data_IF_329860045308
#
_entry.id   IF_329860045308
#
_cell.length_a   1.000
_cell.length_b   1.000
_cell.length_c   1.000
_cell.angle_alpha   90.00
_cell.angle_beta   90.00
_cell.angle_gamma   90.00
#
_symmetry.space_group_name_H-M   'P 1'
#
loop_
_entity.id
_entity.type
_entity.pdbx_description
1 polymer ?
#
# COMPACT_ATOMS: atom_id res chain seq x y z
N UNK A 1 -12.69 -12.35 9.66
CA UNK A 1 -12.86 -11.88 8.25
C UNK A 1 -13.59 -11.58 7.59
N UNK A 2 -13.67 -10.00 6.96
CA UNK A 2 -14.62 -9.30 6.14
C UNK A 2 -14.35 -9.94 4.52
N UNK A 3 -15.03 -11.30 4.03
CA UNK A 3 -15.18 -11.43 2.25
C UNK A 3 -16.56 -10.95 2.41
N UNK A 4 -16.29 -10.16 0.86
CA UNK A 4 -17.25 -10.39 0.47
C UNK A 4 -17.69 -11.89 0.03
N UNK A 5 -18.93 -12.19 -0.17
CA UNK A 5 -19.34 -13.78 -0.32
C UNK A 5 -18.86 -14.09 -1.80
N UNK A 6 -18.19 -13.21 -2.21
CA UNK A 6 -17.79 -14.00 -3.76
C UNK A 6 -16.31 -14.07 -3.73
N UNK A 7 -15.23 -13.61 -2.66
CA UNK A 7 -13.92 -13.74 -2.69
C UNK A 7 -12.91 -14.79 -1.80
N UNK A 8 -13.97 -14.98 -1.17
CA UNK A 8 -13.31 -15.99 0.35
C UNK A 8 -13.43 -17.52 -0.36
N UNK A 9 -14.09 -17.78 -1.55
CA UNK A 9 -14.85 -18.92 -1.90
C UNK A 9 -13.46 -19.14 -3.27
N UNK A 10 -13.19 -18.15 -3.65
CA UNK A 10 -12.06 -18.69 -4.65
C UNK A 10 -10.67 -18.55 -4.46
N UNK A 11 -10.35 -18.58 -3.22
CA UNK A 11 -8.79 -18.46 -2.83
C UNK A 11 -8.02 -19.62 -2.41
N UNK A 12 -9.28 -20.96 -2.76
CA UNK A 12 -8.65 -22.45 -2.05
C UNK A 12 -7.71 -22.86 -0.81
N UNK A 13 -7.97 -21.43 0.56
CA UNK A 13 -7.86 -21.43 1.76
C UNK A 13 -9.05 -22.04 2.50
N UNK A 14 -8.84 -22.81 3.46
CA UNK A 14 -9.70 -23.29 4.85
C UNK A 14 -9.11 -22.38 5.36
N UNK A 15 -10.52 -21.78 6.00
CA UNK A 15 -10.95 -20.75 6.77
C UNK A 15 -11.04 -21.37 8.26
N UNK A 16 -10.44 -20.97 9.53
CA UNK A 16 -10.95 -21.37 10.93
C UNK A 16 -11.26 -19.71 11.23
N UNK A 17 -12.34 -19.64 11.82
CA UNK A 17 -12.70 -18.45 12.05
C UNK A 17 -13.26 -18.23 14.05
N UNK A 18 -12.64 -17.68 14.75
CA UNK A 18 -13.02 -17.01 15.88
C UNK A 18 -14.14 -16.03 15.97
N UNK A 19 -15.07 -15.41 16.61
CA UNK A 19 -15.37 -13.75 16.62
C UNK A 19 -15.51 -13.40 18.49
N UNK A 20 -14.97 -12.57 18.77
CA UNK A 20 -15.42 -12.14 20.27
C UNK A 20 -16.24 -11.17 20.46
N UNK A 21 -16.78 -11.42 21.37
CA UNK A 21 -17.88 -10.76 21.80
C UNK A 21 -17.89 -9.49 21.72
N UNK A 22 -17.00 -8.84 21.77
CA UNK A 22 -16.91 -7.44 21.24
C UNK A 22 -17.17 -7.09 19.36
N UNK A 23 -16.42 -8.18 19.21
CA UNK A 23 -16.72 -7.80 17.33
C UNK A 23 -18.29 -8.28 17.07
N UNK A 24 -18.52 -9.39 17.88
CA UNK A 24 -20.46 -9.35 17.66
C UNK A 24 -21.27 -8.32 17.40
N UNK A 25 -21.14 -7.42 18.53
CA UNK A 25 -21.43 -6.09 18.50
C UNK A 25 -20.78 -5.06 17.44
N UNK A 26 -19.56 -4.76 17.12
CA UNK A 26 -19.32 -3.54 16.63
C UNK A 26 -19.85 -4.77 14.64
N UNK A 27 -19.84 -5.26 14.39
CA UNK A 27 -20.28 -6.38 12.92
C UNK A 27 -21.79 -5.85 13.12
N UNK A 28 -22.61 -5.30 13.98
CA UNK A 28 -23.61 -4.79 13.99
C UNK A 28 -23.82 -3.44 14.06
N UNK A 29 -22.95 -2.64 14.67
CA UNK A 29 -22.88 -1.30 14.26
C UNK A 29 -22.42 -0.69 13.66
N UNK A 30 -21.33 -1.35 12.50
CA UNK A 30 -20.31 -0.94 11.70
C UNK A 30 -20.52 -1.56 10.56
N UNK A 31 -21.60 -1.97 10.10
CA UNK A 31 -21.68 -3.16 9.22
C UNK A 31 -23.61 -3.24 8.51
N UNK A 32 -23.54 -3.81 7.40
CA UNK A 32 -25.10 -4.38 7.52
C UNK A 32 -25.18 -5.82 7.62
N UNK A 33 -24.09 -6.43 7.91
CA UNK A 33 -24.13 -8.28 8.34
C UNK A 33 -24.30 -8.65 9.72
N UNK A 34 -24.81 -9.45 9.65
CA UNK A 34 -24.87 -10.36 10.99
C UNK A 34 -24.01 -10.88 11.67
N UNK A 35 -24.14 -11.46 13.05
CA UNK A 35 -22.90 -12.07 13.46
C UNK A 35 -22.99 -13.71 12.30
N UNK A 36 -24.39 -13.95 12.39
CA UNK A 36 -24.29 -15.19 11.34
C UNK A 36 -23.92 -15.29 9.76
N UNK A 37 -24.21 -14.36 9.76
CA UNK A 37 -23.80 -13.96 7.67
C UNK A 37 -22.11 -13.97 7.91
N UNK A 38 -21.57 -13.57 8.68
CA UNK A 38 -20.11 -13.69 8.74
C UNK A 38 -19.30 -15.29 9.26
N UNK A 39 -20.49 -15.69 10.26
CA UNK A 39 -19.77 -17.15 10.32
C UNK A 39 -20.11 -18.04 9.18
N UNK A 40 -21.41 -17.73 8.43
CA UNK A 40 -21.43 -18.28 7.18
C UNK A 40 -20.35 -18.20 6.25
N UNK A 41 -19.43 -17.28 6.48
CA UNK A 41 -18.68 -16.93 4.91
C UNK A 41 -17.18 -18.00 5.77
N UNK A 42 -17.44 -18.72 6.53
CA UNK A 42 -15.75 -19.45 7.43
C UNK A 42 -16.63 -21.05 6.94
N UNK A 43 -14.97 -22.07 6.79
CA UNK A 43 -15.37 -23.33 6.57
C UNK A 43 -15.93 -24.03 7.85
N UNK A 44 -14.85 -23.20 9.22
CA UNK A 44 -14.84 -23.80 10.61
C UNK A 44 -15.33 -22.65 11.18
N UNK A 45 -16.24 -22.74 12.52
CA UNK A 45 -16.56 -21.32 13.16
C UNK A 45 -16.37 -22.46 14.17
N UNK A 46 -15.27 -21.38 15.73
CA UNK A 46 -15.36 -22.05 17.06
C UNK A 46 -15.50 -20.76 17.63
N UNK A 47 -15.73 -20.81 18.89
CA UNK A 47 -16.58 -20.39 20.16
C UNK A 47 -15.15 -20.05 21.17
N UNK A 48 -15.15 -18.21 21.10
CA UNK A 48 -14.30 -17.73 21.95
C UNK A 48 -13.66 -18.22 23.35
N UNK A 49 -14.74 -18.95 23.59
CA UNK A 49 -14.85 -20.09 25.04
C UNK A 49 -14.12 -21.19 24.81
N UNK A 50 -14.20 -21.55 23.73
CA UNK A 50 -13.37 -23.53 23.32
C UNK A 50 -12.26 -23.58 23.61
N UNK A 51 -11.53 -23.59 24.63
CA UNK A 51 -9.98 -23.67 24.48
C UNK A 51 -9.44 -25.45 24.39
N UNK A 52 -10.78 -26.07 23.89
CA UNK A 52 -10.77 -27.52 23.55
C UNK A 52 -10.43 -27.08 21.55
N UNK A 53 -10.22 -26.34 20.90
CA UNK A 53 -10.46 -26.18 19.66
C UNK A 53 -9.06 -26.68 19.07
N UNK A 54 -9.17 -27.16 17.91
CA UNK A 54 -8.10 -27.79 17.25
C UNK A 54 -6.79 -26.49 17.25
N UNK A 55 -7.04 -25.67 16.92
CA UNK A 55 -6.54 -24.15 16.44
C UNK A 55 -5.96 -23.84 18.04
N UNK A 56 -6.45 -24.34 19.30
CA UNK A 56 -5.38 -24.11 20.76
C UNK A 56 -4.11 -25.13 20.72
N UNK A 57 -4.01 -25.89 19.74
CA UNK A 57 -3.24 -27.15 19.84
C UNK A 57 -2.25 -26.59 18.65
N UNK A 58 -0.75 -26.39 19.11
CA UNK A 58 0.26 -26.33 18.12
C UNK A 58 0.50 -27.59 17.15
N UNK A 59 0.16 -28.80 17.48
CA UNK A 59 -0.07 -29.87 16.94
C UNK A 59 -1.01 -29.73 15.71
N UNK A 60 -1.98 -29.41 15.71
CA UNK A 60 -2.98 -28.75 14.51
C UNK A 60 -2.00 -27.72 13.54
N UNK A 61 -2.31 -28.07 12.08
CA UNK A 61 -1.44 -27.44 11.18
C UNK A 61 -2.09 -26.40 10.88
N UNK A 62 -1.53 -25.23 10.88
CA UNK A 62 -1.95 -23.73 10.25
C UNK A 62 -0.92 -22.78 9.74
N UNK A 63 -0.99 -22.46 8.53
CA UNK A 63 0.00 -21.89 7.36
C UNK A 63 0.13 -20.29 8.58
N UNK A 64 -1.31 -19.92 9.04
CA UNK A 64 -1.14 -18.41 10.08
C UNK A 64 -2.53 -18.15 10.58
N UNK A 65 -2.33 -16.72 11.28
CA UNK A 65 -3.19 -16.37 11.25
C UNK A 65 -3.45 -14.74 11.38
N UNK A 66 -4.57 -14.31 11.11
CA UNK A 66 -5.32 -12.61 11.34
C UNK A 66 -5.96 -12.39 12.42
N UNK A 67 -5.84 -11.42 13.09
CA UNK A 67 -6.55 -10.83 13.74
C UNK A 67 -7.23 -9.56 13.20
N UNK A 68 -8.49 -9.13 12.46
CA UNK A 68 -9.12 -8.25 12.09
C UNK A 68 -10.67 -8.02 12.51
N UNK A 69 -10.76 -6.96 13.08
CA UNK A 69 -9.65 -6.08 13.52
C UNK A 69 -9.06 -6.15 14.84
N UNK A 70 -7.90 -5.97 15.43
CA UNK A 70 -7.21 -6.60 16.46
C UNK A 70 -6.97 -4.81 17.65
N UNK A 71 -7.95 -5.37 18.87
CA UNK A 71 -8.13 -4.41 19.86
C UNK A 71 -6.76 -4.26 21.02
N UNK A 72 -6.80 -2.87 20.91
CA UNK A 72 -5.59 -3.01 21.98
C UNK A 72 -5.55 -4.11 23.14
N UNK A 73 -6.90 -4.20 23.81
CA UNK A 73 -6.89 -5.43 24.45
C UNK A 73 -6.54 -6.95 24.06
N UNK A 74 -6.68 -7.40 23.06
CA UNK A 74 -6.01 -8.42 22.43
C UNK A 74 -4.43 -8.14 22.01
N UNK A 75 -4.22 -7.06 21.82
CA UNK A 75 -2.99 -6.93 21.32
C UNK A 75 -2.11 -7.13 22.86
N UNK A 76 -2.39 -6.63 23.84
CA UNK A 76 -1.54 -6.95 25.19
C UNK A 76 -1.82 -8.15 25.65
N UNK A 77 -2.96 -8.78 25.39
CA UNK A 77 -2.98 -10.59 25.88
C UNK A 77 -2.02 -11.22 25.03
N UNK A 78 -2.11 -10.94 23.43
CA UNK A 78 -0.50 -11.65 22.99
C UNK A 78 0.46 -11.05 23.69
N UNK A 79 0.81 -10.02 23.50
CA UNK A 79 2.00 -9.55 24.66
C UNK A 79 2.18 -10.54 25.74
N UNK A 80 1.16 -10.26 26.38
CA UNK A 80 1.14 -10.91 28.23
C UNK A 80 1.13 -12.44 28.07
N UNK A 81 1.15 -13.31 26.99
CA UNK A 81 0.65 -14.39 26.73
C UNK A 81 -0.06 -15.15 27.72
N UNK A 82 -1.04 -14.61 28.41
CA UNK A 82 -2.02 -15.27 29.36
C UNK A 82 -2.67 -16.12 28.87
N UNK A 83 -3.55 -15.84 27.35
CA UNK A 83 -4.08 -17.12 27.07
C UNK A 83 -5.62 -17.41 27.30
N UNK A 84 -6.36 -16.43 27.99
CA UNK A 84 -8.05 -16.45 28.46
C UNK A 84 -8.89 -16.81 27.88
N UNK A 85 -8.26 -16.98 26.83
CA UNK A 85 -9.71 -16.71 24.95
C UNK A 85 -8.92 -17.24 24.21
N UNK A 86 -9.69 -18.25 23.55
CA UNK A 86 -9.28 -18.95 22.19
C UNK A 86 -8.86 -18.06 21.48
N UNK A 87 -8.88 -16.69 21.06
CA UNK A 87 -7.96 -15.80 20.50
C UNK A 87 -6.53 -15.85 21.01
N UNK A 88 -6.07 -14.81 21.69
CA UNK A 88 -5.29 -14.86 22.35
C UNK A 88 -4.46 -16.47 22.69
N UNK A 89 -4.56 -17.57 23.11
CA UNK A 89 -4.61 -19.01 22.65
C UNK A 89 -4.11 -19.52 21.43
N UNK A 90 -4.90 -19.27 20.15
CA UNK A 90 -4.28 -19.26 18.82
C UNK A 90 -3.23 -18.79 18.26
N UNK A 91 -2.90 -16.81 19.14
CA UNK A 91 -1.64 -16.33 18.88
C UNK A 91 -0.72 -16.90 19.72
N UNK A 92 -0.74 -17.44 20.50
CA UNK A 92 0.59 -17.96 21.07
C UNK A 92 0.79 -18.82 20.84
N UNK A 93 -0.22 -19.99 19.83
CA UNK A 93 0.57 -20.86 19.40
C UNK A 93 0.82 -20.68 18.13
N UNK A 94 0.60 -19.32 17.35
CA UNK A 94 1.17 -18.99 15.83
C UNK A 94 2.85 -18.76 16.63
N UNK A 95 3.33 -17.61 17.66
CA UNK A 95 4.47 -17.80 18.10
C UNK A 95 5.27 -18.65 17.96
N UNK A 96 4.24 -19.32 19.00
CA UNK A 96 5.85 -20.86 19.84
C UNK A 96 5.98 -21.89 18.67
N UNK A 97 4.95 -21.96 17.44
CA UNK A 97 5.36 -22.75 16.45
C UNK A 97 5.89 -22.06 15.13
N UNK A 98 6.13 -20.59 15.39
CA UNK A 98 6.78 -20.09 14.58
C UNK A 98 6.12 -20.00 13.48
N UNK A 99 4.99 -19.67 13.28
CA UNK A 99 3.51 -19.33 12.22
C UNK A 99 3.70 -17.95 11.96
N UNK A 100 3.40 -17.54 10.99
CA UNK A 100 3.00 -16.30 11.14
C UNK A 100 1.63 -15.73 11.53
N UNK A 101 1.55 -14.59 12.10
CA UNK A 101 0.90 -13.90 13.30
C UNK A 101 0.59 -12.29 12.39
N UNK A 102 -0.28 -11.74 11.88
CA UNK A 102 -0.40 -10.54 11.64
C UNK A 102 -1.58 -10.36 12.48
N UNK A 103 -1.54 -8.90 13.19
CA UNK A 103 -2.20 -8.24 13.83
C UNK A 103 -2.86 -6.61 13.13
N UNK A 104 -3.98 -6.52 12.71
CA UNK A 104 -4.60 -5.92 12.43
C UNK A 104 -5.22 -4.59 13.34
N UNK A 105 -3.89 -3.53 13.58
CA UNK A 105 -4.32 -2.89 14.67
C UNK A 105 -5.17 -1.57 14.06
N UNK A 106 -6.32 -1.31 14.93
CA UNK A 106 -6.94 -0.41 14.38
C UNK A 106 -7.32 0.56 16.10
N UNK A 107 -5.99 1.73 16.24
CA UNK A 107 -6.43 2.52 17.32
C UNK A 107 -5.81 3.87 16.77
N UNK A 108 -6.50 5.10 17.76
CA UNK A 108 -5.49 6.51 17.41
C UNK A 108 -6.16 7.14 18.19
N UNK A 109 -5.58 8.24 19.23
CA UNK A 109 -3.98 8.06 19.07
C UNK A 109 -3.25 6.82 19.78
N UNK A 110 -2.27 6.81 19.10
CA UNK A 110 -1.62 5.95 20.23
C UNK A 110 -0.86 6.22 21.90
N UNK A 111 -1.29 5.34 22.94
CA UNK A 111 -0.86 5.62 24.08
C UNK A 111 0.84 4.69 23.59
N UNK A 112 1.55 4.74 24.74
CA UNK A 112 3.23 4.41 25.35
C UNK A 112 2.59 2.80 25.12
N UNK A 113 1.87 2.70 26.28
CA UNK A 113 1.45 1.02 26.29
C UNK A 113 1.22 0.70 25.58
N UNK A 114 0.38 0.77 24.33
CA UNK A 114 0.52 0.22 22.62
C UNK A 114 1.74 0.53 22.03
N UNK A 115 2.58 1.46 21.82
CA UNK A 115 3.60 1.07 21.51
C UNK A 115 4.79 0.48 21.84
N UNK A 116 4.95 0.35 22.99
CA UNK A 116 5.46 -1.12 24.05
C UNK A 116 4.62 -2.45 23.63
N UNK A 117 3.65 -2.49 23.64
CA UNK A 117 2.74 -4.13 23.36
C UNK A 117 2.91 -4.51 21.87
N UNK A 118 2.97 -3.37 20.90
CA UNK A 118 3.73 -3.53 19.63
C UNK A 118 4.59 -4.12 19.10
N UNK A 119 5.50 -2.81 20.05
CA UNK A 119 7.32 -3.42 19.61
C UNK A 119 7.63 -5.07 20.18
N UNK A 120 6.84 -4.99 21.26
CA UNK A 120 7.36 -6.15 21.77
C UNK A 120 6.96 -7.67 21.08
N UNK A 121 5.40 -7.79 20.52
CA UNK A 121 5.06 -8.75 20.03
C UNK A 121 5.86 -9.13 18.37
N UNK A 122 6.11 -8.05 18.30
CA UNK A 122 6.88 -7.48 16.67
C UNK A 122 8.24 -8.48 17.36
N UNK A 123 9.24 -7.96 17.78
CA UNK A 123 10.31 -9.14 18.55
C UNK A 123 10.00 -10.32 18.63
N UNK A 124 8.40 -10.66 18.95
CA UNK A 124 8.51 -12.36 19.20
C UNK A 124 8.44 -13.02 17.99
N UNK A 125 7.77 -12.29 16.41
CA UNK A 125 7.72 -12.67 15.17
C UNK A 125 6.17 -12.56 14.74
N UNK A 126 5.53 -11.30 15.43
CA UNK A 126 4.16 -11.18 15.00
C UNK A 126 4.73 -9.98 14.28
N UNK A 127 3.25 -9.56 12.97
CA UNK A 127 3.22 -9.20 11.96
C UNK A 127 2.62 -7.46 12.54
N UNK A 128 2.73 -6.41 13.07
CA UNK A 128 2.01 -5.27 13.35
C UNK A 128 1.54 -4.77 12.11
N UNK A 129 0.39 -4.75 11.33
CA UNK A 129 -0.19 -4.10 10.41
C UNK A 129 -1.46 -3.25 10.56
N UNK A 130 -1.52 -1.95 11.02
CA UNK A 130 -2.32 -1.15 11.34
C UNK A 130 -3.19 -0.97 10.02
N UNK A 131 -4.42 -0.79 10.35
CA UNK A 131 -5.64 -0.73 9.75
C UNK A 131 -5.51 0.69 9.35
N UNK A 132 -4.88 1.20 8.24
CA UNK A 132 -4.57 2.31 7.72
C UNK A 132 -4.90 2.15 6.50
N UNK A 133 -5.97 2.94 5.83
CA UNK A 133 -6.37 3.23 4.46
C UNK A 133 -5.64 4.50 4.28
N UNK A 134 -4.53 3.98 2.71
CA UNK A 134 -3.76 5.13 2.38
C UNK A 134 -4.72 5.64 0.98
N UNK A 135 -4.36 6.93 1.01
CA UNK A 135 -5.59 7.51 -0.29
C UNK A 135 -4.44 7.83 -1.54
N UNK A 136 -3.03 7.61 -1.56
CA UNK A 136 -2.24 7.91 -2.40
C UNK A 136 -2.43 6.88 -3.53
N UNK A 137 -3.06 6.38 -3.55
CA UNK A 137 -4.10 5.78 -5.32
C UNK A 137 -5.09 6.18 -5.89
N UNK A 138 -5.88 7.08 -5.08
CA UNK A 138 -7.06 7.87 -5.25
C UNK A 138 -7.87 7.22 -5.73
N UNK A 139 -8.47 5.99 -4.61
CA UNK A 139 -9.48 5.36 -4.17
C UNK A 139 -10.88 5.75 -4.84
N UNK A 140 -11.58 5.06 -5.96
CA UNK A 140 -13.01 5.47 -6.35
C UNK A 140 -14.16 5.57 -4.85
N UNK A 141 -13.80 4.89 -4.11
CA UNK A 141 -14.54 3.84 -3.18
C UNK A 141 -14.30 3.84 -1.86
N UNK A 142 -15.15 3.83 -0.79
CA UNK A 142 -14.18 3.07 0.62
C UNK A 142 -13.96 1.44 0.25
N UNK A 143 -14.87 1.15 -0.65
CA UNK A 143 -14.60 -0.54 -0.48
C UNK A 143 -13.08 -0.97 -1.59
N UNK A 144 -12.89 0.17 -2.16
CA UNK A 144 -11.20 0.33 -2.77
C UNK A 144 -10.51 0.18 -1.34
N UNK A 145 -10.13 1.26 -0.53
CA UNK A 145 -9.49 1.14 0.46
C UNK A 145 -9.80 0.01 1.33
N UNK A 146 -10.81 -0.72 1.64
CA UNK A 146 -10.79 -2.25 2.54
C UNK A 146 -9.78 -3.42 1.26
N UNK A 147 -10.36 -3.11 0.16
CA UNK A 147 -9.57 -4.28 -0.69
C UNK A 147 -7.53 -3.62 -0.93
N UNK A 148 -7.79 -3.09 -0.49
CA UNK A 148 -6.18 -2.45 -0.90
C UNK A 148 -5.75 -3.18 0.61
N UNK A 149 -6.59 -2.59 1.77
CA UNK A 149 -6.03 -3.39 3.47
C UNK A 149 -6.18 -4.61 3.44
N UNK A 150 -6.96 -5.40 2.67
CA UNK A 150 -7.33 -6.95 2.59
C UNK A 150 -5.89 -7.33 1.90
N UNK A 151 -6.12 -7.20 0.51
CA UNK A 151 -5.19 -7.26 -0.37
C UNK A 151 -3.48 -7.46 0.20
N UNK A 152 -3.36 -6.28 1.10
CA UNK A 152 -1.89 -6.02 1.67
C UNK A 152 -1.75 -7.06 3.16
N UNK A 153 -2.80 -7.35 3.91
CA UNK A 153 -2.92 -8.51 4.27
C UNK A 153 -2.68 -10.09 3.93
N UNK A 154 -3.45 -10.18 2.85
CA UNK A 154 -2.87 -11.47 2.29
C UNK A 154 -1.52 -11.32 1.31
N UNK A 155 -1.32 -11.24 1.16
CA UNK A 155 0.49 -11.03 0.23
C UNK A 155 1.11 -11.19 1.45
N UNK A 156 0.83 -10.88 2.64
CA UNK A 156 1.77 -11.60 4.12
C UNK A 156 1.33 -12.82 3.57
N UNK A 157 0.44 -13.70 3.74
CA UNK A 157 0.38 -14.85 3.64
C UNK A 157 0.24 -15.50 2.15
N UNK A 158 1.30 -14.95 0.94
CA UNK A 158 1.38 -15.25 -0.49
C UNK A 158 0.26 -16.00 -0.86
N UNK A 159 -1.04 -15.52 -0.53
CA UNK A 159 -2.33 -15.93 -1.66
C UNK A 159 -2.85 -14.78 -2.32
N UNK A 160 -2.67 -15.42 -3.34
CA UNK A 160 -2.73 -14.60 -4.72
C UNK A 160 -4.37 -14.24 -5.32
N UNK A 161 -4.93 -12.62 -4.42
CA UNK A 161 -5.86 -12.43 -4.29
C UNK A 161 -5.74 -12.16 -6.70
N UNK A 162 -6.97 -12.33 -6.83
CA UNK A 162 -7.26 -12.01 -8.51
C UNK A 162 -7.47 -10.99 -8.59
N UNK A 163 -7.84 -9.83 -7.51
CA UNK A 163 -8.50 -8.56 -7.59
C UNK A 163 -7.88 -8.00 -6.83
N UNK A 164 -6.76 -7.99 -6.74
CA UNK A 164 -5.91 -6.38 -6.32
C UNK A 164 -5.23 -5.79 -7.49
N UNK A 165 -5.54 -4.72 -8.12
CA UNK A 165 -5.04 -4.14 -9.07
C UNK A 165 -3.86 -3.31 -8.13
N UNK A 166 -3.61 -3.63 -7.18
CA UNK A 166 -2.44 -3.21 -6.34
C UNK A 166 -1.12 -3.30 -6.43
N UNK A 167 -0.91 -4.42 -6.66
CA UNK A 167 0.71 -4.96 -6.99
C UNK A 167 1.21 -3.85 -7.93
N UNK A 168 0.15 -3.90 -9.60
CA UNK A 168 0.97 -2.74 -10.41
C UNK A 168 0.49 -1.50 -10.10
N UNK A 169 -0.23 -0.71 -9.32
CA UNK A 169 -0.73 0.52 -8.95
C UNK A 169 0.23 0.66 -8.43
N UNK A 170 0.62 -0.02 -6.81
CA UNK A 170 1.78 0.53 -5.75
C UNK A 170 3.01 0.43 -6.08
N UNK A 171 3.50 -0.10 -6.99
CA UNK A 171 4.92 -0.18 -7.48
C UNK A 171 4.71 1.21 -8.69
N UNK A 172 3.65 1.46 -9.64
CA UNK A 172 3.10 2.26 -10.09
C UNK A 172 3.36 3.82 -9.29
N UNK A 173 2.52 3.98 -8.36
CA UNK A 173 2.59 5.17 -7.62
C UNK A 173 3.78 5.35 -6.37
N UNK A 174 4.81 4.52 -6.12
CA UNK A 174 5.81 4.10 -5.52
C UNK A 174 7.03 4.68 -6.32
N UNK A 175 6.74 4.60 -7.76
CA UNK A 175 8.19 5.03 -8.51
C UNK A 175 7.75 6.37 -9.50
N UNK A 176 6.60 6.92 -9.05
CA UNK A 176 6.24 8.47 -9.48
C UNK A 176 7.38 9.66 -9.00
N UNK A 177 7.70 9.45 -8.41
CA UNK A 177 8.58 10.04 -7.87
C UNK A 177 10.16 10.06 -8.15
N UNK A 178 10.03 8.57 -9.18
CA UNK A 178 11.38 8.84 -9.80
C UNK A 178 11.26 8.12 -11.74
N UNK A 179 10.11 8.97 -11.76
CA UNK A 179 10.07 8.41 -13.38
C UNK A 179 10.57 9.10 -14.22
N UNK A 180 10.74 10.52 -14.43
CA UNK A 180 11.48 11.53 -15.34
C UNK A 180 12.75 11.50 -14.90
N UNK A 181 13.23 11.21 -13.32
CA UNK A 181 14.64 11.41 -13.08
C UNK A 181 15.59 9.59 -13.74
N UNK A 182 14.66 8.79 -13.70
CA UNK A 182 15.03 7.43 -13.64
C UNK A 182 14.79 7.52 -15.89
N UNK A 183 13.94 7.71 -16.26
CA UNK A 183 14.19 8.11 -17.75
C UNK A 183 15.50 8.88 -18.22
N UNK A 184 16.00 10.16 -17.22
CA UNK A 184 16.92 11.08 -17.59
C UNK A 184 18.13 9.77 -17.63
N UNK A 185 18.59 9.04 -16.09
CA UNK A 185 19.32 7.90 -15.71
C UNK A 185 19.54 6.78 -16.40
N UNK A 186 18.60 6.22 -16.95
CA UNK A 186 18.34 5.40 -18.26
C UNK A 186 18.72 5.74 -19.87
N UNK A 187 18.47 6.83 -20.39
CA UNK A 187 18.77 7.26 -21.36
C UNK A 187 20.34 7.43 -21.28
N UNK A 188 20.77 8.03 -20.46
CA UNK A 188 22.09 8.59 -20.15
C UNK A 188 22.90 7.14 -20.03
N UNK A 189 22.76 6.09 -19.28
CA UNK A 189 23.40 4.92 -19.50
C UNK A 189 23.05 4.13 -20.82
N UNK A 190 22.25 4.73 -21.82
CA UNK A 190 22.26 3.93 -23.08
C UNK A 190 23.57 4.99 -23.83
N UNK A 191 23.12 6.03 -23.69
CA UNK A 191 24.34 7.06 -24.49
C UNK A 191 25.25 6.22 -24.32
N UNK A 192 25.70 5.88 -23.00
CA UNK A 192 27.55 5.79 -22.51
C UNK A 192 27.32 4.28 -23.45
N UNK A 193 26.60 3.62 -23.18
CA UNK A 193 26.54 1.96 -23.99
C UNK A 193 26.66 2.17 -25.50
N UNK A 194 26.33 3.69 -26.03
CA UNK A 194 26.66 3.29 -27.64
C UNK A 194 25.15 2.94 -28.32
N UNK A 195 23.94 2.96 -27.24
CA UNK A 195 22.63 2.36 -27.98
C UNK A 195 21.84 3.70 -27.72
N UNK A 196 21.95 4.96 -28.26
CA UNK A 196 21.03 6.04 -27.74
C UNK A 196 19.52 5.77 -28.84
N UNK A 197 19.31 5.28 -29.42
CA UNK A 197 17.87 4.59 -29.97
C UNK A 197 17.34 3.73 -29.52
N UNK A 198 17.61 2.96 -28.39
CA UNK A 198 16.99 2.20 -27.66
C UNK A 198 15.64 2.03 -26.88
N UNK A 199 15.55 3.83 -27.02
CA UNK A 199 14.21 4.14 -26.12
C UNK A 199 13.73 4.51 -27.33
N UNK A 200 12.13 4.75 -27.56
CA UNK A 200 11.35 5.15 -28.13
C UNK A 200 11.16 6.62 -28.42
N UNK A 201 11.92 7.32 -29.36
CA UNK A 201 12.34 8.41 -29.52
C UNK A 201 10.63 9.54 -29.04
N UNK A 202 10.06 9.35 -29.50
CA UNK A 202 8.30 9.83 -29.51
C UNK A 202 7.62 9.80 -28.34
N UNK A 203 7.66 8.71 -27.75
CA UNK A 203 7.29 8.46 -26.65
C UNK A 203 7.98 8.81 -25.29
N UNK A 204 9.45 9.23 -25.40
CA UNK A 204 10.03 9.63 -24.50
C UNK A 204 10.05 11.38 -24.65
N UNK A 205 9.48 11.87 -25.25
CA UNK A 205 9.41 13.61 -25.95
C UNK A 205 7.43 13.65 -25.18
N UNK A 206 6.55 12.83 -25.65
CA UNK A 206 5.27 12.92 -25.20
C UNK A 206 5.20 13.11 -23.49
N UNK A 207 6.18 11.64 -23.37
CA UNK A 207 5.80 11.30 -21.59
C UNK A 207 6.78 12.62 -20.80
N UNK A 208 7.76 13.38 -21.42
CA UNK A 208 8.39 14.73 -20.56
C UNK A 208 7.12 15.64 -20.37
N UNK A 209 6.95 16.02 -21.41
CA UNK A 209 6.17 17.23 -22.00
C UNK A 209 4.93 17.32 -21.43
N UNK A 210 4.34 15.88 -20.94
CA UNK A 210 2.98 15.97 -20.44
C UNK A 210 3.46 16.25 -18.40
N UNK A 211 5.12 15.93 -18.15
CA UNK A 211 4.84 16.15 -17.16
C UNK A 211 5.40 17.58 -17.10
N UNK A 212 5.12 18.61 -17.67
CA UNK A 212 5.13 20.14 -17.99
C UNK A 212 3.81 20.75 -16.74
N UNK A 213 4.53 21.34 -16.15
CA UNK A 213 3.10 22.26 -15.36
C UNK A 213 2.65 23.75 -16.07
N UNK A 214 1.83 24.30 -15.71
CA UNK A 214 1.41 25.87 -16.00
C UNK A 214 2.78 26.90 -15.54
N UNK A 215 3.35 26.87 -14.25
CA UNK A 215 4.80 27.97 -14.55
C UNK A 215 6.21 27.39 -15.52
N UNK A 216 5.71 26.40 -16.13
CA UNK A 216 6.58 26.11 -17.35
C UNK A 216 8.14 25.33 -16.92
N UNK A 217 8.08 25.00 -15.38
CA UNK A 217 8.80 24.03 -15.03
C UNK A 217 8.24 22.40 -14.96
N UNK A 218 9.02 21.67 -14.75
CA UNK A 218 8.55 20.19 -14.82
C UNK A 218 8.11 19.32 -13.02
N UNK A 219 7.36 18.54 -13.13
CA UNK A 219 6.92 17.70 -12.24
C UNK A 219 7.48 15.73 -12.50
N UNK A 220 7.67 14.99 -11.57
CA UNK A 220 8.02 13.84 -11.18
C UNK A 220 7.26 12.87 -12.49
N UNK A 221 6.26 13.33 -12.42
CA UNK A 221 5.19 12.16 -13.68
C UNK A 221 4.10 13.44 -13.79
N UNK A 222 3.43 12.93 -14.95
CA UNK A 222 2.46 14.07 -15.21
C UNK A 222 1.38 14.20 -13.94
N UNK A 223 1.20 15.75 -14.25
CA UNK A 223 0.11 16.19 -12.59
C UNK A 223 1.01 16.42 -11.56
N UNK A 224 1.92 16.19 -11.44
CA UNK A 224 3.03 16.40 -10.45
C UNK A 224 3.51 17.79 -10.21
N UNK A 225 3.48 18.54 -9.23
CA UNK A 225 4.38 19.86 -8.77
C UNK A 225 5.93 20.43 -9.54
N UNK A 226 5.45 21.26 -10.12
CA UNK A 226 6.81 21.63 -10.39
C UNK A 226 8.05 21.75 -9.72
N UNK A 227 9.32 21.08 -9.96
CA UNK A 227 10.82 21.03 -9.24
C UNK A 227 11.70 21.00 -9.60
N UNK A 228 12.84 22.04 -9.37
CA UNK A 228 13.86 22.28 -10.16
C UNK A 228 14.39 20.86 -10.80
N UNK A 229 14.55 20.03 -9.51
CA UNK A 229 14.78 18.67 -9.95
C UNK A 229 14.92 18.09 -11.80
N UNK A 230 13.74 17.96 -11.29
CA UNK A 230 12.62 17.22 -12.34
C UNK A 230 12.94 18.25 -13.87
N UNK A 231 12.95 19.52 -13.60
CA UNK A 231 13.24 20.39 -14.34
C UNK A 231 14.57 20.34 -14.90
N UNK A 232 15.49 20.24 -15.02
CA UNK A 232 16.79 20.25 -15.00
C UNK A 232 16.97 18.66 -15.91
N UNK A 233 16.12 17.43 -15.51
CA UNK A 233 16.25 16.26 -15.74
C UNK A 233 15.43 16.22 -17.24
N UNK A 234 14.36 17.28 -17.17
CA UNK A 234 13.33 17.23 -18.45
C UNK A 234 14.35 17.91 -19.75
N UNK A 235 14.93 18.75 -19.13
CA UNK A 235 15.50 19.43 -20.25
C UNK A 235 16.54 19.08 -20.70
N UNK A 236 17.84 18.20 -19.70
CA UNK A 236 18.64 17.53 -20.63
C UNK A 236 17.93 16.33 -21.21
N UNK A 237 16.73 15.19 -20.71
CA UNK A 237 16.30 14.56 -21.67
C UNK A 237 15.62 15.38 -23.17
N UNK A 238 15.15 16.28 -22.98
CA UNK A 238 14.81 16.97 -24.47
C UNK A 238 16.31 16.95 -25.45
N UNK A 239 17.22 17.88 -24.34
CA UNK A 239 18.73 18.15 -25.48
C UNK A 239 19.26 16.52 -25.50
N UNK A 240 19.19 15.85 -25.13
CA UNK A 240 19.79 14.24 -25.25
C UNK A 240 18.96 13.65 -26.82
N UNK A 241 17.81 14.01 -26.84
CA UNK A 241 16.78 13.29 -28.02
C UNK A 241 16.75 14.54 -28.75
N UNK A 242 17.31 15.54 -28.66
CA UNK A 242 17.36 16.68 -30.07
C UNK A 242 15.81 17.24 -30.20
N UNK A 243 14.99 17.80 -28.80
CA UNK A 243 13.76 17.47 -28.80
C UNK A 243 13.64 18.95 -28.50
N UNK A 244 14.42 19.89 -28.46
CA UNK A 244 14.00 21.61 -27.78
C UNK A 244 13.01 22.18 -28.63
N UNK A 245 13.45 21.87 -29.93
CA UNK A 245 11.88 23.00 -30.48
C UNK A 245 10.77 22.35 -29.92
N UNK A 246 10.35 21.05 -29.75
CA UNK A 246 9.23 20.76 -29.21
C UNK A 246 8.94 21.41 -28.26
N UNK A 247 9.65 21.64 -27.06
CA UNK A 247 9.41 22.37 -26.12
C UNK A 247 8.86 23.71 -26.24
N UNK A 248 9.98 24.74 -27.39
CA UNK A 248 9.35 25.70 -27.60
C UNK A 248 7.78 25.62 -28.13
N UNK A 249 7.53 25.12 -29.25
CA UNK A 249 6.45 25.08 -29.98
C UNK A 249 5.35 24.54 -28.42
N UNK A 250 5.51 23.95 -27.68
CA UNK A 250 4.76 23.59 -26.19
C UNK A 250 4.27 24.95 -25.26
N UNK A 251 5.38 25.73 -25.26
CA UNK A 251 5.45 26.60 -24.92
C UNK A 251 4.86 27.70 -25.17
N UNK A 252 4.66 27.83 -26.63
CA UNK A 252 3.93 28.65 -27.53
C UNK A 252 1.65 28.68 -27.54
N UNK A 253 1.74 27.78 -27.04
CA UNK A 253 0.28 27.40 -26.99
C UNK A 253 0.34 27.68 -25.05
N UNK A 254 0.84 27.95 -23.99
CA UNK A 254 0.75 27.86 -22.78
C UNK A 254 1.14 28.87 -21.90
N UNK A 255 1.70 30.04 -22.91
CA UNK A 255 1.79 31.47 -22.26
C UNK A 255 2.71 32.40 -22.79
N UNK A 256 2.63 33.16 -23.67
CA UNK A 256 3.33 34.36 -24.01
C UNK A 256 2.88 35.65 -23.34
N UNK A 257 3.77 35.62 -21.68
CA UNK A 257 3.35 36.14 -20.98
C UNK A 257 4.86 36.55 -20.92
N UNK A 258 6.07 36.65 -21.14
CA UNK A 258 7.42 35.96 -20.25
C UNK A 258 8.13 37.61 -21.82
N UNK A 259 7.97 38.83 -21.62
CA UNK A 259 8.71 39.81 -21.88
C UNK A 259 10.34 39.61 -21.31
N UNK A 260 11.16 39.17 -21.85
CA UNK A 260 12.38 39.21 -21.43
C UNK A 260 13.48 40.91 -21.87
N UNK A 261 13.01 42.19 -21.07
CA UNK A 261 13.91 42.84 -21.50
C UNK A 261 15.34 42.72 -20.73
N UNK A 262 16.23 42.76 -21.20
CA UNK A 262 18.08 42.71 -20.23
C UNK A 262 18.08 44.42 -20.55
N UNK A 263 18.39 44.96 -19.02
CA UNK A 263 18.23 46.40 -19.19
C UNK A 263 20.14 45.88 -19.70
N UNK A 264 20.02 46.79 -20.54
CA UNK A 264 21.55 47.26 -21.01
C UNK A 264 22.28 48.16 -20.39
N UNK A 265 22.89 48.41 -18.89
CA UNK A 265 23.29 49.64 -18.45
C UNK A 265 24.33 50.15 -19.53
N UNK A 266 23.88 51.44 -19.69
CA UNK A 266 24.50 52.62 -19.64
C UNK A 266 26.01 52.50 -19.13
N UNK A 267 27.34 52.34 -19.47
CA UNK A 267 28.36 52.55 -19.31
C UNK A 267 28.67 54.26 -19.22
N UNK A 268 28.69 54.61 -18.29
CA UNK A 268 29.66 55.85 -18.55
C UNK A 268 31.01 55.68 -18.83
#
# INVERSE_FOLDING_TARGET
MMFNNENASRLNVETHLIISQWAEATIKYETDYTPANVRALADHVHSNRDQAAPISSGSFHADGMIILPCSMKTLAAVNAGYCDDLISRAADVMLKERRRLVLAIRETPLSEIHLRNMLDVTRAGAIICPANASVLYKPDSIDDLVDQMIGRMLDLFDVDTVSTPAKIELEYWHTEHLRLNGLYWGLTALHLLGRPDALPRRETIDFVLNCQHESGGFGAAPGHDAHLLYTVSAVQILVMVDAVEDLEKNLDGKGKDFSWEIPCGSTK
#
